data_IF_875646841615
#
_entry.id   IF_875646841615
#
_cell.length_a   1.000
_cell.length_b   1.000
_cell.length_c   1.000
_cell.angle_alpha   90.00
_cell.angle_beta   90.00
_cell.angle_gamma   90.00
#
_symmetry.space_group_name_H-M   'P 1'
#
loop_
_entity.id
_entity.type
_entity.pdbx_description
1 polymer ?
#
# COMPACT_ATOMS: atom_id res chain seq x y z
N UNK A 1 -3.67 -34.85 -5.42
CA UNK A 1 -3.87 -33.19 -5.38
C UNK A 1 -3.86 -32.79 -3.76
N UNK A 2 -4.76 -32.90 -3.05
CA UNK A 2 -4.94 -32.58 -1.75
C UNK A 2 -3.89 -32.62 -1.04
N UNK A 3 -3.22 -34.19 -0.76
CA UNK A 3 -2.55 -34.17 0.03
C UNK A 3 -0.87 -33.82 -0.51
N UNK A 4 -0.82 -33.51 -2.32
CA UNK A 4 0.08 -33.11 -2.63
C UNK A 4 0.77 -32.05 -2.32
N UNK A 5 -0.70 -30.51 -2.00
CA UNK A 5 -1.27 -29.55 -1.18
C UNK A 5 -0.15 -29.45 -0.42
N UNK A 6 -0.78 -30.08 0.39
CA UNK A 6 -0.35 -29.56 2.53
C UNK A 6 1.21 -30.37 2.23
N UNK A 7 1.96 -31.74 1.51
CA UNK A 7 3.05 -32.11 1.64
C UNK A 7 4.32 -31.27 1.10
N UNK A 8 3.94 -30.38 0.42
CA UNK A 8 4.88 -29.43 -0.09
C UNK A 8 5.01 -27.64 0.71
N UNK A 9 4.34 -27.61 1.62
CA UNK A 9 4.32 -26.49 2.16
C UNK A 9 3.87 -26.13 3.82
N UNK A 10 4.14 -27.63 4.51
CA UNK A 10 3.55 -27.66 5.68
C UNK A 10 4.92 -28.45 6.48
N UNK A 11 4.57 -28.56 7.58
CA UNK A 11 5.09 -29.93 8.44
C UNK A 11 3.94 -31.15 8.32
N UNK A 12 3.21 -31.56 7.15
CA UNK A 12 1.98 -32.41 7.08
C UNK A 12 2.56 -34.01 7.23
N UNK A 13 2.45 -34.82 8.05
CA UNK A 13 3.21 -36.17 8.72
C UNK A 13 3.01 -36.90 7.82
N UNK A 14 3.85 -37.76 7.78
CA UNK A 14 3.95 -39.48 6.71
C UNK A 14 3.43 -40.20 7.58
N UNK A 15 2.66 -41.14 6.96
CA UNK A 15 2.28 -42.53 7.63
C UNK A 15 0.85 -42.06 7.72
N UNK A 16 -0.34 -42.75 7.65
CA UNK A 16 -1.94 -43.36 7.94
C UNK A 16 -2.64 -43.34 7.46
N UNK A 17 -3.93 -43.05 7.21
CA UNK A 17 -5.38 -43.21 6.18
C UNK A 17 -5.12 -41.57 5.68
N UNK A 18 -4.58 -41.34 4.18
CA UNK A 18 -4.36 -40.06 3.51
C UNK A 18 -5.86 -39.33 3.80
N UNK A 19 -6.78 -39.73 3.71
CA UNK A 19 -8.46 -39.13 3.72
C UNK A 19 -8.84 -38.62 4.74
N UNK A 20 -8.58 -39.50 6.23
CA UNK A 20 -8.79 -39.01 7.26
C UNK A 20 -7.36 -37.62 7.76
N UNK A 21 -6.45 -37.79 7.47
CA UNK A 21 -5.38 -36.83 7.32
C UNK A 21 -5.48 -35.33 6.88
N UNK A 22 -6.28 -35.59 5.53
CA UNK A 22 -6.66 -34.70 4.58
C UNK A 22 -7.98 -33.87 5.46
N UNK A 23 -8.97 -34.74 5.94
CA UNK A 23 -9.93 -33.89 6.59
C UNK A 23 -9.76 -33.47 7.84
N UNK A 24 -8.84 -33.95 8.56
CA UNK A 24 -8.14 -33.53 10.02
C UNK A 24 -7.56 -32.09 9.60
N UNK A 25 -6.46 -31.67 8.58
CA UNK A 25 -6.04 -30.47 8.43
C UNK A 25 -6.82 -29.83 7.90
N UNK A 26 -7.73 -29.79 6.75
CA UNK A 26 -8.54 -28.67 6.22
C UNK A 26 -9.33 -28.63 6.88
N UNK A 27 -9.43 -28.72 8.17
CA UNK A 27 -9.99 -27.83 9.28
C UNK A 27 -9.70 -26.86 9.83
N UNK A 28 -8.30 -26.98 9.66
CA UNK A 28 -7.88 -25.25 9.97
C UNK A 28 -7.28 -24.27 9.33
N UNK A 29 -8.33 -23.46 8.81
CA UNK A 29 -8.15 -22.18 7.97
C UNK A 29 -7.24 -22.04 6.86
N UNK A 30 -5.59 -22.38 8.13
CA UNK A 30 -4.38 -22.16 7.23
C UNK A 30 -4.31 -23.03 6.10
N UNK A 31 -4.42 -24.46 6.82
CA UNK A 31 -4.22 -25.53 5.35
C UNK A 31 -5.59 -25.29 4.51
N UNK A 32 -6.89 -25.32 4.94
CA UNK A 32 -7.64 -25.07 4.09
C UNK A 32 -7.62 -24.21 2.92
N UNK A 33 -6.89 -23.09 3.11
CA UNK A 33 -6.58 -21.97 2.25
C UNK A 33 -5.02 -22.92 1.27
N UNK A 34 -4.32 -22.92 1.75
CA UNK A 34 -3.11 -23.42 0.92
C UNK A 34 -3.58 -24.53 -0.03
N UNK A 35 -4.57 -25.52 0.17
CA UNK A 35 -5.45 -26.30 -0.93
C UNK A 35 -6.58 -25.85 -1.46
N UNK A 36 -6.91 -25.09 -1.21
CA UNK A 36 -7.73 -23.76 -1.99
C UNK A 36 -7.30 -23.20 -3.26
N UNK A 37 -5.90 -22.66 -3.14
CA UNK A 37 -5.15 -21.85 -4.24
C UNK A 37 -4.71 -22.66 -5.28
N UNK A 38 -4.98 -24.10 -5.09
CA UNK A 38 -4.16 -24.79 -5.94
C UNK A 38 -5.12 -25.44 -6.85
N UNK A 39 -6.45 -25.97 -5.80
CA UNK A 39 -7.61 -26.32 -6.69
C UNK A 39 -8.18 -25.29 -7.74
N UNK A 40 -8.32 -24.31 -7.04
CA UNK A 40 -8.70 -23.07 -7.73
C UNK A 40 -8.10 -22.46 -8.88
N UNK A 41 -5.98 -22.56 -9.10
CA UNK A 41 -5.27 -22.39 -10.00
C UNK A 41 -5.73 -23.99 -10.96
N UNK A 42 -6.19 -24.66 -10.77
CA UNK A 42 -5.84 -26.20 -11.13
C UNK A 42 -7.18 -26.57 -12.69
N UNK A 43 -6.47 -27.06 -13.68
CA UNK A 43 -7.10 -27.38 -14.82
C UNK A 43 -8.16 -28.56 -14.31
N UNK A 44 -9.43 -28.24 -15.27
CA UNK A 44 -10.10 -29.52 -15.27
C UNK A 44 -11.24 -29.81 -13.87
N UNK A 45 -10.60 -28.80 -13.05
CA UNK A 45 -11.89 -28.63 -11.90
C UNK A 45 -12.89 -27.81 -12.11
N UNK A 46 -14.19 -28.66 -11.78
CA UNK A 46 -15.53 -27.72 -12.21
C UNK A 46 -15.74 -26.21 -11.47
N UNK A 47 -16.16 -25.38 -11.96
CA UNK A 47 -16.62 -24.18 -11.64
C UNK A 47 -17.06 -24.09 -10.23
N UNK A 48 -18.40 -25.15 -10.03
CA UNK A 48 -19.21 -25.28 -8.86
C UNK A 48 -18.00 -25.61 -7.92
N UNK A 49 -17.11 -26.62 -7.96
CA UNK A 49 -16.03 -27.18 -6.66
C UNK A 49 -15.07 -25.98 -6.59
N UNK A 50 -14.87 -24.98 -7.13
CA UNK A 50 -14.20 -23.53 -7.18
C UNK A 50 -14.82 -22.97 -6.29
N UNK A 51 -15.63 -22.58 -6.92
CA UNK A 51 -16.77 -21.96 -6.48
C UNK A 51 -17.03 -22.32 -4.82
N UNK A 52 -17.63 -23.37 -4.05
CA UNK A 52 -17.58 -23.61 -3.09
C UNK A 52 -16.76 -23.79 -2.44
N UNK A 53 -15.23 -24.15 -2.67
CA UNK A 53 -14.35 -23.99 -2.23
C UNK A 53 -13.46 -22.52 -1.69
N UNK A 54 -13.40 -21.29 -2.59
CA UNK A 54 -13.68 -19.95 -2.24
C UNK A 54 -14.55 -19.40 -1.27
N UNK A 55 -15.82 -19.98 -1.37
CA UNK A 55 -16.91 -18.95 -0.20
C UNK A 55 -16.63 -19.75 1.17
N UNK A 56 -15.99 -21.34 1.46
CA UNK A 56 -16.02 -22.29 2.26
C UNK A 56 -14.25 -21.25 2.76
N UNK A 57 -13.48 -20.74 2.28
CA UNK A 57 -12.12 -20.23 2.68
C UNK A 57 -12.34 -19.17 3.11
N UNK A 58 -12.87 -18.03 2.56
CA UNK A 58 -13.30 -17.18 3.10
C UNK A 58 -14.37 -16.96 4.10
N UNK A 59 -15.35 -17.71 3.93
CA UNK A 59 -16.13 -17.48 5.21
C UNK A 59 -15.50 -18.07 6.58
N UNK A 60 -14.86 -19.22 6.59
CA UNK A 60 -14.29 -20.09 7.93
C UNK A 60 -13.50 -18.52 8.30
N UNK A 61 -12.76 -17.81 7.93
CA UNK A 61 -12.43 -16.46 8.51
C UNK A 61 -13.09 -15.83 9.33
N UNK A 62 -14.36 -16.21 9.60
CA UNK A 62 -15.48 -14.95 10.32
C UNK A 62 -15.58 -15.69 11.39
N UNK A 63 -15.16 -17.38 11.50
CA UNK A 63 -15.17 -17.94 13.20
C UNK A 63 -13.37 -17.81 13.44
N UNK A 64 -12.43 -16.98 13.14
CA UNK A 64 -11.34 -17.11 13.46
C UNK A 64 -11.03 -17.05 15.20
N UNK A 65 -10.58 -18.16 15.95
CA UNK A 65 -9.73 -17.85 17.48
C UNK A 65 -8.56 -17.12 17.19
N UNK A 66 -8.24 -16.68 18.91
CA UNK A 66 -7.37 -16.00 19.00
C UNK A 66 -6.41 -17.28 18.88
N UNK A 67 -4.95 -16.70 17.82
CA UNK A 67 -3.96 -17.65 17.96
C UNK A 67 -4.28 -18.15 16.17
N UNK A 68 -5.29 -18.35 15.79
CA UNK A 68 -5.09 -19.13 14.88
C UNK A 68 -5.17 -18.33 13.56
N UNK A 69 -4.69 -18.62 12.29
CA UNK A 69 -3.73 -17.89 10.91
C UNK A 69 -4.95 -18.13 9.69
N UNK A 70 -5.54 -17.27 9.45
CA UNK A 70 -6.41 -17.07 8.05
C UNK A 70 -6.05 -18.22 6.90
N UNK A 71 -6.56 -18.37 6.31
CA UNK A 71 -6.51 -19.12 5.09
C UNK A 71 -5.45 -18.18 4.26
N UNK A 72 -4.05 -18.70 3.35
CA UNK A 72 -4.00 -18.18 2.64
C UNK A 72 -4.17 -18.00 1.10
N UNK A 73 -4.30 -16.78 0.23
CA UNK A 73 -4.78 -16.57 -1.12
C UNK A 73 -6.49 -15.95 -0.86
N UNK A 74 -6.28 -15.01 -0.36
CA UNK A 74 -7.63 -14.23 0.60
C UNK A 74 -7.96 -13.20 -0.88
N UNK A 75 -6.79 -12.87 -1.31
CA UNK A 75 -7.36 -11.98 -2.71
C UNK A 75 -7.19 -13.15 -4.39
N UNK A 76 -6.69 -14.31 -4.03
CA UNK A 76 -7.07 -15.30 -5.10
C UNK A 76 -8.23 -15.68 -5.01
N UNK A 77 -9.09 -15.99 -3.93
CA UNK A 77 -10.03 -16.69 -3.87
C UNK A 77 -11.53 -15.43 -4.28
N UNK A 78 -11.30 -14.32 -3.90
CA UNK A 78 -11.50 -13.13 -3.86
C UNK A 78 -11.87 -12.85 -5.13
N UNK A 79 -11.08 -12.64 -6.54
CA UNK A 79 -10.95 -12.42 -7.50
C UNK A 79 -11.33 -13.73 -7.71
N UNK A 80 -11.46 -14.21 -7.75
CA UNK A 80 -12.10 -16.03 -8.41
C UNK A 80 -13.87 -15.60 -8.43
N UNK A 81 -14.10 -15.48 -7.33
CA UNK A 81 -15.34 -15.02 -6.91
C UNK A 81 -16.06 -13.78 -7.71
N UNK A 82 -14.55 -12.98 -7.87
CA UNK A 82 -15.39 -11.21 -8.30
C UNK A 82 -15.47 -11.56 -9.82
N UNK A 83 -14.50 -12.05 -10.60
CA UNK A 83 -14.36 -12.49 -11.68
C UNK A 83 -15.67 -12.84 -12.63
N UNK A 84 -16.88 -13.84 -11.26
CA UNK A 84 -17.50 -14.80 -11.91
C UNK A 84 -19.28 -14.61 -10.96
N UNK A 85 -18.60 -12.76 -10.57
CA UNK A 85 -19.93 -12.13 -9.89
C UNK A 85 -20.98 -12.98 -9.10
N UNK A 86 -19.80 -13.70 -8.23
CA UNK A 86 -20.24 -14.76 -7.51
C UNK A 86 -20.12 -14.24 -5.72
N UNK A 87 -19.28 -13.32 -5.54
CA UNK A 87 -19.15 -12.64 -3.89
C UNK A 87 -20.34 -12.35 -3.33
N UNK A 88 -20.64 -13.09 -2.18
CA UNK A 88 -21.80 -12.54 -1.48
C UNK A 88 -21.09 -12.04 0.09
N UNK A 89 -22.36 -11.35 0.88
CA UNK A 89 -21.73 -10.53 2.18
C UNK A 89 -20.79 -11.51 3.29
N UNK A 90 -20.94 -13.01 3.15
CA UNK A 90 -20.28 -13.50 4.00
C UNK A 90 -18.93 -13.77 3.86
N UNK A 91 -18.43 -13.60 2.42
CA UNK A 91 -16.97 -14.03 1.69
C UNK A 91 -16.39 -12.63 2.16
N UNK A 92 -16.93 -11.18 1.89
CA UNK A 92 -16.45 -10.07 2.22
C UNK A 92 -16.42 -9.57 3.82
N UNK A 93 -17.13 -10.31 4.65
CA UNK A 93 -17.08 -10.27 6.02
C UNK A 93 -15.42 -11.26 6.41
N UNK A 94 -15.90 -12.05 5.77
CA UNK A 94 -14.59 -13.18 5.88
C UNK A 94 -13.14 -12.80 5.52
N UNK A 95 -12.90 -12.10 4.91
CA UNK A 95 -11.87 -11.60 3.86
C UNK A 95 -11.37 -10.30 4.98
N UNK A 96 -12.44 -9.20 5.14
CA UNK A 96 -12.14 -8.32 6.37
C UNK A 96 -11.91 -9.22 7.50
N UNK A 97 -12.37 -9.69 8.06
CA UNK A 97 -11.57 -10.53 8.99
C UNK A 97 -9.84 -10.84 8.87
N UNK A 98 -10.05 -11.36 7.79
CA UNK A 98 -8.94 -12.31 7.20
C UNK A 98 -7.80 -11.34 6.79
N UNK A 99 -7.65 -10.13 6.02
CA UNK A 99 -6.87 -9.11 6.36
C UNK A 99 -6.84 -8.53 7.65
N UNK A 100 -7.67 -8.12 8.54
CA UNK A 100 -6.85 -7.51 9.81
C UNK A 100 -5.90 -8.76 10.29
N UNK A 101 -5.72 -9.89 10.56
CA UNK A 101 -5.16 -10.76 10.56
C UNK A 101 -3.38 -11.07 9.77
N UNK A 102 -3.63 -10.90 8.42
CA UNK A 102 -2.02 -10.86 7.76
C UNK A 102 -1.12 -10.49 8.39
N UNK A 103 -1.07 -8.65 8.73
CA UNK A 103 0.41 -8.39 8.96
C UNK A 103 1.21 -9.17 10.60
N UNK A 104 0.08 -9.66 11.25
CA UNK A 104 0.70 -10.36 12.63
C UNK A 104 1.34 -11.71 12.16
N UNK A 105 0.96 -12.19 10.95
CA UNK A 105 1.64 -14.18 11.58
C UNK A 105 2.57 -14.23 10.11
N UNK A 106 3.10 -13.60 9.22
CA UNK A 106 3.99 -14.05 8.05
C UNK A 106 4.64 -12.76 7.75
N UNK A 107 5.92 -12.91 7.62
CA UNK A 107 7.00 -11.83 6.64
C UNK A 107 6.60 -12.04 5.05
N UNK A 108 6.05 -13.21 5.11
CA UNK A 108 6.41 -14.12 3.82
C UNK A 108 4.81 -14.26 3.36
N UNK A 109 4.01 -13.65 3.55
CA UNK A 109 2.79 -13.94 2.69
C UNK A 109 2.59 -13.01 1.67
N UNK A 110 3.04 -13.22 0.59
CA UNK A 110 2.84 -12.80 -0.81
C UNK A 110 1.56 -13.29 -1.94
N UNK A 111 0.93 -12.49 -2.01
CA UNK A 111 -0.23 -12.40 -2.98
C UNK A 111 -0.01 -11.48 -4.06
N UNK A 112 -0.03 -12.59 -5.21
CA UNK A 112 0.60 -11.77 -6.63
C UNK A 112 -0.16 -10.75 -6.90
N UNK A 113 0.11 -9.85 -7.44
CA UNK A 113 -0.45 -7.95 -8.33
C UNK A 113 -2.11 -8.57 -8.94
N UNK A 114 -1.90 -9.62 -9.62
CA UNK A 114 -2.73 -10.36 -10.81
C UNK A 114 -3.78 -10.73 -10.12
N UNK A 115 -4.05 -10.69 -8.72
CA UNK A 115 -4.79 -11.46 -7.66
C UNK A 115 -5.70 -10.31 -7.12
N UNK A 116 -5.05 -9.33 -6.75
CA UNK A 116 -5.24 -8.29 -6.04
C UNK A 116 -6.38 -7.10 -6.67
N UNK A 117 -5.74 -6.74 -8.10
CA UNK A 117 -6.73 -5.96 -8.71
C UNK A 117 -8.06 -6.50 -9.19
N UNK A 118 -8.37 -7.97 -9.50
CA UNK A 118 -9.56 -8.64 -9.61
C UNK A 118 -10.42 -8.35 -8.32
N UNK A 119 -9.92 -8.88 -6.90
CA UNK A 119 -10.72 -8.88 -5.82
C UNK A 119 -10.48 -8.00 -5.46
N UNK A 120 -10.28 -6.60 -5.52
CA UNK A 120 -10.53 -5.19 -5.30
C UNK A 120 -11.84 -4.73 -6.39
N UNK A 121 -11.50 -5.15 -8.21
CA UNK A 121 -12.83 -4.77 -8.88
C UNK A 121 -13.78 -5.63 -8.29
N UNK A 122 -14.08 -7.07 -7.79
CA UNK A 122 -15.05 -7.75 -7.05
C UNK A 122 -15.63 -6.99 -5.96
N UNK A 123 -14.76 -7.06 -4.93
CA UNK A 123 -15.20 -6.07 -3.89
C UNK A 123 -16.36 -4.75 -3.97
N UNK A 124 -15.91 -3.90 -5.24
CA UNK A 124 -16.22 -2.57 -5.01
C UNK A 124 -17.55 -2.42 -6.27
N UNK A 125 -17.76 -3.86 -7.25
CA UNK A 125 -18.51 -4.08 -8.31
C UNK A 125 -19.42 -5.14 -7.74
N UNK A 126 -19.73 -6.12 -7.12
CA UNK A 126 -20.48 -7.07 -7.07
C UNK A 126 -21.48 -7.14 -5.96
N UNK A 127 -21.05 -6.53 -5.35
CA UNK A 127 -22.18 -6.48 -4.04
C UNK A 127 -22.19 -5.02 -3.35
N UNK A 128 -22.84 -4.78 -2.65
CA UNK A 128 -22.81 -3.25 -2.30
C UNK A 128 -22.46 -3.33 -0.37
N UNK A 129 -21.28 -2.50 -0.23
CA UNK A 129 -21.07 -1.86 0.82
C UNK A 129 -21.53 -0.49 1.02
N UNK A 130 -21.24 -0.50 2.20
CA UNK A 130 -21.60 1.05 2.90
C UNK A 130 -20.31 1.59 2.50
N UNK A 131 -20.35 3.17 2.16
CA UNK A 131 -19.61 4.17 2.42
C UNK A 131 -18.41 3.78 3.33
N UNK A 132 -18.83 3.91 4.59
CA UNK A 132 -17.84 3.60 6.05
C UNK A 132 -16.76 2.04 5.88
N UNK A 133 -17.65 1.32 4.88
CA UNK A 133 -17.11 0.17 4.53
C UNK A 133 -16.01 -0.65 3.55
N UNK A 134 -16.88 0.34 2.68
CA UNK A 134 -15.39 1.01 1.47
C UNK A 134 -14.31 1.54 2.44
N UNK A 135 -13.99 2.85 2.72
CA UNK A 135 -13.16 3.54 3.42
C UNK A 135 -12.27 2.09 4.01
N UNK A 136 -12.85 1.65 4.63
CA UNK A 136 -12.29 0.38 6.24
C UNK A 136 -11.11 -0.36 4.98
N UNK A 137 -12.35 -1.14 3.90
CA UNK A 137 -11.41 -2.37 3.20
C UNK A 137 -10.43 -1.60 2.44
N UNK A 138 -10.59 -0.26 2.12
CA UNK A 138 -9.43 0.18 1.19
C UNK A 138 -8.30 0.53 2.46
N UNK A 139 -8.82 1.18 3.17
CA UNK A 139 -7.28 1.32 4.28
C UNK A 139 -6.70 0.30 4.84
N UNK A 140 -7.49 -0.94 5.05
CA UNK A 140 -6.90 -2.13 5.38
C UNK A 140 -6.33 -2.64 4.55
N UNK A 141 -6.61 -2.79 2.84
CA UNK A 141 -5.76 -3.60 2.06
C UNK A 141 -4.86 -2.94 1.89
N UNK A 142 -4.32 -1.12 1.59
CA UNK A 142 -3.30 -0.26 1.82
C UNK A 142 -2.40 -0.75 2.89
N UNK A 143 -2.85 -0.72 4.19
CA UNK A 143 -2.02 -1.15 4.80
C UNK A 143 -1.29 -2.78 4.90
N UNK A 144 -2.23 -3.72 4.79
CA UNK A 144 -1.67 -4.53 4.59
C UNK A 144 -0.45 -4.73 3.20
N UNK A 145 -0.71 -4.36 2.31
CA UNK A 145 0.24 -4.34 1.21
C UNK A 145 1.39 -3.72 1.39
N UNK A 146 1.41 -2.39 2.34
CA UNK A 146 2.55 -1.87 2.14
C UNK A 146 3.75 -2.55 3.43
N UNK A 147 2.76 -2.96 4.09
CA UNK A 147 3.81 -3.90 5.13
C UNK A 147 4.11 -5.27 4.51
N UNK A 148 3.77 -5.81 3.26
CA UNK A 148 4.15 -7.19 2.63
C UNK A 148 4.55 -6.20 1.17
N UNK A 149 6.24 -6.28 1.57
CA UNK A 149 6.90 -5.45 0.54
C UNK A 149 6.44 -4.03 -0.70
N UNK A 150 6.07 -3.09 0.48
CA UNK A 150 5.93 -1.91 -0.27
C UNK A 150 4.66 -1.82 -1.51
N UNK A 151 4.36 -2.66 -1.81
CA UNK A 151 3.12 -3.38 -2.93
C UNK A 151 1.98 -2.06 -2.81
N UNK A 152 1.80 -1.02 -1.63
CA UNK A 152 0.78 -0.34 -1.92
C UNK A 152 0.59 0.35 -3.03
N UNK A 153 1.42 1.30 -3.52
CA UNK A 153 1.48 1.86 -4.80
C UNK A 153 0.77 1.93 -5.77
N UNK A 154 1.08 0.65 -6.01
CA UNK A 154 0.60 0.06 -7.58
C UNK A 154 -1.33 -0.04 -7.11
N UNK A 155 -1.35 -0.35 -6.26
CA UNK A 155 -2.64 -1.18 -5.56
C UNK A 155 -3.84 0.48 -5.07
N UNK A 156 -3.43 1.39 -4.96
CA UNK A 156 -3.95 2.18 -4.92
C UNK A 156 -4.00 2.87 -6.37
N UNK A 157 -3.10 3.07 -6.85
CA UNK A 157 -3.45 3.88 -8.60
C UNK A 157 -4.56 3.31 -9.01
N UNK A 158 -4.70 1.90 -8.61
CA UNK A 158 -5.45 1.09 -9.04
C UNK A 158 -6.99 1.68 -9.13
N UNK A 159 -7.10 1.29 -7.35
CA UNK A 159 -8.29 1.68 -6.88
C UNK A 159 -9.13 3.34 -7.10
N UNK A 160 -8.17 4.29 -7.43
CA UNK A 160 -8.29 5.81 -7.55
C UNK A 160 -8.75 5.98 -8.99
N UNK A 161 -8.56 5.12 -10.23
CA UNK A 161 -8.85 4.72 -11.23
C UNK A 161 -10.35 3.74 -11.48
N UNK A 162 -10.68 3.17 -10.44
CA UNK A 162 -11.77 2.37 -10.09
C UNK A 162 -13.12 3.34 -10.66
N UNK A 163 -13.96 2.90 -11.87
CA UNK A 163 -15.23 3.84 -11.97
C UNK A 163 -16.28 3.35 -11.03
N UNK A 164 -16.06 2.41 -10.05
CA UNK A 164 -16.83 1.92 -9.24
C UNK A 164 -17.24 2.79 -8.14
N UNK A 165 -15.90 3.34 -7.25
CA UNK A 165 -15.90 4.10 -6.66
C UNK A 165 -15.82 5.24 -6.97
N UNK A 166 -16.65 6.66 -5.86
CA UNK A 166 -17.38 8.13 -7.00
C UNK A 166 -16.24 8.56 -6.12
N UNK A 167 -15.91 9.60 -7.11
CA UNK A 167 -14.64 10.73 -6.63
C UNK A 167 -14.77 11.39 -5.20
N UNK A 168 -15.95 11.54 -4.40
CA UNK A 168 -15.93 11.74 -3.46
C UNK A 168 -15.67 10.77 -2.13
N UNK A 169 -15.44 10.03 -2.28
CA UNK A 169 -15.26 8.46 -1.42
C UNK A 169 -13.73 8.36 -1.47
N UNK A 170 -13.11 8.59 -2.75
CA UNK A 170 -11.77 8.31 -3.62
C UNK A 170 -11.10 9.88 -2.29
N UNK A 171 -11.75 10.93 -2.62
CA UNK A 171 -10.90 11.92 -2.34
C UNK A 171 -11.02 11.84 -0.79
N UNK A 172 -11.80 11.35 -0.14
CA UNK A 172 -11.82 11.26 1.30
C UNK A 172 -10.57 10.29 1.82
N UNK A 173 -10.43 9.03 0.97
CA UNK A 173 -9.59 7.78 1.19
C UNK A 173 -8.44 8.87 1.20
N UNK A 174 -7.85 9.61 0.18
CA UNK A 174 -6.17 10.11 0.10
C UNK A 174 -6.29 11.63 1.45
N UNK A 175 -7.60 12.02 1.82
CA UNK A 175 -7.32 12.90 2.94
C UNK A 175 -7.25 11.97 4.50
N UNK A 176 -7.99 10.77 4.51
CA UNK A 176 -7.62 10.03 5.47
C UNK A 176 -6.12 9.99 5.65
N UNK A 177 -5.65 9.41 4.30
CA UNK A 177 -3.95 9.18 4.09
C UNK A 177 -3.30 9.76 4.41
N UNK A 178 -3.16 11.18 3.76
CA UNK A 178 -2.43 12.28 4.01
C UNK A 178 -2.56 13.25 5.53
N UNK A 179 -3.60 13.04 6.02
CA UNK A 179 -4.17 14.07 7.39
C UNK A 179 -3.88 12.82 8.53
N UNK A 180 -4.01 11.87 8.77
CA UNK A 180 -3.70 11.05 9.53
C UNK A 180 -3.39 9.46 9.57
N UNK A 181 -2.92 9.21 10.89
CA UNK A 181 -2.56 7.88 10.89
C UNK A 181 -3.56 6.98 10.29
N UNK A 182 -3.82 6.20 9.35
CA UNK A 182 -4.62 5.06 8.72
C UNK A 182 -4.91 3.90 10.36
N UNK A 183 -6.61 4.45 10.45
CA UNK A 183 -7.40 4.25 12.25
C UNK A 183 -7.19 2.63 11.78
N UNK A 184 -6.96 1.73 12.66
CA UNK A 184 -7.21 0.21 13.06
C UNK A 184 -8.40 0.16 13.39
N UNK A 185 -8.59 -1.19 12.69
CA UNK A 185 -10.20 -1.79 12.94
C UNK A 185 -10.54 -2.29 14.01
N UNK A 186 -11.62 -1.45 14.74
CA UNK A 186 -12.15 -1.18 16.41
C UNK A 186 -12.86 -2.32 16.33
N UNK A 187 -12.99 -2.78 17.85
CA UNK A 187 -14.11 -3.27 18.00
C UNK A 187 -14.20 -5.16 17.82
N UNK A 188 -13.48 -5.37 16.79
CA UNK A 188 -13.05 -6.65 16.32
C UNK A 188 -11.73 -7.33 16.80
N UNK A 189 -10.39 -6.32 17.45
CA UNK A 189 -9.38 -6.37 17.69
C UNK A 189 -9.14 -5.90 18.78
N UNK A 190 -8.47 -6.73 19.56
CA UNK A 190 -7.63 -6.07 20.99
C UNK A 190 -6.24 -6.05 20.75
N UNK A 191 -5.76 -4.66 20.63
CA UNK A 191 -3.90 -5.09 20.46
C UNK A 191 -4.17 -5.81 21.70
N UNK A 192 -2.51 -6.12 21.75
CA UNK A 192 -1.66 -7.62 23.06
C UNK A 192 -1.32 -6.74 23.83
N UNK A 193 -0.81 -4.94 23.74
CA UNK A 193 -0.28 -3.57 24.51
C UNK A 193 -1.89 -3.30 24.89
N UNK A 194 -1.96 -3.04 26.48
CA UNK A 194 -3.36 -2.27 27.00
C UNK A 194 -2.47 -1.15 26.63
N UNK A 195 -3.55 -0.27 25.59
CA UNK A 195 -3.47 0.67 24.91
C UNK A 195 -4.68 1.79 24.50
N UNK A 196 -5.03 3.13 24.70
CA UNK A 196 -6.47 3.55 24.15
C UNK A 196 -6.26 3.70 22.82
N UNK A 197 -7.59 3.92 21.87
CA UNK A 197 -7.62 4.56 20.54
C UNK A 197 -6.52 5.18 19.98
N UNK A 198 -6.08 6.14 20.42
CA UNK A 198 -4.76 6.38 19.54
C UNK A 198 -3.60 6.36 19.66
N UNK A 199 -3.10 5.86 20.64
CA UNK A 199 -1.80 4.73 20.80
C UNK A 199 -1.78 3.51 19.91
N UNK A 200 -3.25 2.88 20.03
CA UNK A 200 -3.30 1.64 19.16
C UNK A 200 -2.92 1.85 17.40
N UNK A 201 -3.91 3.34 17.24
CA UNK A 201 -3.49 3.48 15.92
C UNK A 201 -2.59 4.70 15.18
N UNK A 202 -1.59 4.73 16.82
CA UNK A 202 0.27 5.11 16.41
C UNK A 202 0.92 3.92 16.89
N UNK A 203 0.75 2.55 17.29
CA UNK A 203 1.38 1.59 17.96
C UNK A 203 1.18 0.33 16.14
N UNK A 204 0.02 0.95 15.74
CA UNK A 204 -0.26 0.40 14.07
C UNK A 204 0.93 1.62 13.45
N UNK A 205 1.98 1.87 13.85
CA UNK A 205 2.61 3.22 13.37
C UNK A 205 3.72 1.84 12.00
N UNK A 206 4.16 0.85 12.34
CA UNK A 206 4.63 -0.60 11.64
C UNK A 206 3.62 -0.45 9.93
N UNK A 207 2.64 0.38 10.19
CA UNK A 207 1.77 0.20 8.77
C UNK A 207 1.72 1.72 8.57
N UNK A 208 2.90 2.35 8.47
CA UNK A 208 2.09 4.13 7.88
C UNK A 208 2.75 3.77 6.07
N UNK A 209 1.93 3.88 5.34
CA UNK A 209 2.08 3.52 3.90
C UNK A 209 2.65 4.42 3.19
N UNK A 210 4.01 4.56 3.27
CA UNK A 210 4.58 5.64 3.00
C UNK A 210 4.63 5.88 1.14
N UNK A 211 4.61 4.99 0.66
CA UNK A 211 4.63 5.01 -0.92
C UNK A 211 3.50 5.58 -1.36
N UNK A 212 2.11 5.16 -0.91
CA UNK A 212 0.43 5.40 -0.98
C UNK A 212 0.26 6.76 -0.14
N UNK A 213 1.32 7.32 1.44
CA UNK A 213 0.86 8.52 1.79
C UNK A 213 1.48 9.87 0.41
N UNK A 214 2.58 9.48 -0.39
CA UNK A 214 3.30 10.66 -1.06
C UNK A 214 2.04 10.17 -2.46
N UNK A 215 1.61 9.24 -3.41
CA UNK A 215 0.68 8.87 -4.22
C UNK A 215 -0.41 9.69 -3.78
N UNK A 216 -0.74 9.24 -2.46
CA UNK A 216 -2.54 10.11 -2.18
C UNK A 216 -2.53 11.58 -2.49
N UNK A 217 -1.09 12.56 -2.24
CA UNK A 217 -1.49 13.91 -2.65
C UNK A 217 -1.29 14.30 -3.97
N UNK A 218 -1.18 13.42 -4.84
CA UNK A 218 -0.78 13.63 -6.32
C UNK A 218 -2.33 13.15 -6.85
N UNK A 219 -2.91 12.09 -6.30
CA UNK A 219 -3.99 12.24 -6.40
C UNK A 219 -5.10 13.05 -5.94
N UNK A 220 -5.45 13.82 -4.81
CA UNK A 220 -5.86 14.98 -4.54
C UNK A 220 -5.96 15.62 -5.13
N UNK A 221 -5.07 16.09 -6.08
CA UNK A 221 -5.32 17.05 -7.37
C UNK A 221 -6.42 16.59 -8.27
N UNK A 222 -4.72 15.02 -8.91
CA UNK A 222 -6.10 14.97 -10.35
C UNK A 222 -7.89 14.70 -9.69
N UNK A 223 -7.99 14.43 -8.37
CA UNK A 223 -9.56 14.72 -8.36
C UNK A 223 -10.30 15.93 -8.16
N UNK A 224 -9.56 16.92 -8.77
CA UNK A 224 -10.00 18.32 -8.37
C UNK A 224 -9.98 18.76 -7.25
N UNK A 225 -8.87 18.83 -6.17
CA UNK A 225 -8.19 19.79 -5.29
C UNK A 225 -7.48 20.52 -6.40
N UNK A 226 -7.40 21.95 -5.66
CA UNK A 226 -6.17 23.19 -6.16
C UNK A 226 -4.69 22.43 -5.66
N UNK A 227 -4.08 22.25 -7.16
CA UNK A 227 -2.80 22.07 -6.96
C UNK A 227 -1.60 22.93 -5.74
N UNK A 228 -2.12 24.06 -5.74
CA UNK A 228 -1.61 25.59 -5.52
C UNK A 228 -2.38 25.31 -4.03
N UNK A 229 -3.22 25.28 -3.98
CA UNK A 229 -3.56 25.32 -2.34
C UNK A 229 -2.57 23.91 -1.61
N UNK A 230 -2.48 22.93 -2.26
CA UNK A 230 -2.20 21.37 -1.48
C UNK A 230 -0.37 21.84 -1.61
N UNK A 231 -0.23 22.81 -2.09
CA UNK A 231 1.28 22.60 -2.33
C UNK A 231 2.02 23.61 -1.10
N UNK A 232 1.00 24.86 -1.07
CA UNK A 232 1.18 25.62 0.00
C UNK A 232 0.70 24.98 1.50
N UNK A 233 0.14 24.40 1.36
CA UNK A 233 -0.47 23.93 2.44
C UNK A 233 0.87 22.21 3.10
N UNK A 234 1.25 21.62 2.27
CA UNK A 234 2.31 20.79 2.63
C UNK A 234 3.34 21.05 2.12
N UNK A 235 4.17 21.97 1.67
CA UNK A 235 5.59 22.11 1.85
C UNK A 235 5.66 23.21 3.08
N UNK A 236 5.39 22.92 4.00
CA UNK A 236 5.60 23.55 5.79
C UNK A 236 6.22 22.70 6.47
N UNK A 237 7.19 22.95 7.33
CA UNK A 237 8.13 22.65 8.59
C UNK A 237 6.53 21.89 9.28
N UNK A 238 5.39 22.40 9.42
CA UNK A 238 4.91 21.38 10.03
C UNK A 238 3.99 20.22 9.74
N UNK A 239 3.94 19.96 8.50
CA UNK A 239 4.03 19.02 7.47
C UNK A 239 4.44 17.81 7.94
N UNK A 240 5.97 18.43 7.61
CA UNK A 240 7.19 16.85 8.42
C UNK A 240 7.55 16.26 9.40
N UNK A 241 6.90 17.37 10.02
CA UNK A 241 7.19 16.70 11.88
C UNK A 241 5.68 15.92 11.93
N UNK A 242 5.01 15.53 10.99
CA UNK A 242 3.68 14.76 11.34
C UNK A 242 4.14 13.42 11.10
N UNK A 243 2.75 12.45 11.16
CA UNK A 243 3.44 11.09 11.18
C UNK A 243 3.03 10.56 9.88
N UNK A 244 4.29 10.09 8.95
CA UNK A 244 5.03 9.73 7.91
C UNK A 244 4.97 11.03 6.71
N UNK A 245 4.96 12.59 7.34
CA UNK A 245 5.12 13.87 7.18
C UNK A 245 5.98 14.16 5.79
N UNK A 246 7.54 13.08 5.99
CA UNK A 246 8.63 13.06 4.84
C UNK A 246 7.81 12.71 3.52
N UNK A 247 6.72 11.71 3.73
CA UNK A 247 6.65 11.19 2.34
C UNK A 247 5.60 11.96 2.33
N UNK A 248 4.52 12.40 2.66
CA UNK A 248 3.27 13.52 2.28
C UNK A 248 4.15 14.88 1.70
N UNK A 249 5.55 15.48 2.08
CA UNK A 249 6.24 16.70 1.27
C UNK A 249 7.09 15.75 0.38
N UNK A 250 7.27 14.86 0.21
CA UNK A 250 7.29 13.78 -0.74
C UNK A 250 6.36 14.42 -2.18
N UNK A 251 5.53 13.60 -1.93
CA UNK A 251 4.02 13.68 -2.77
C UNK A 251 3.81 15.05 -3.09
N UNK A 252 4.29 15.77 -2.08
CA UNK A 252 4.08 17.53 -3.12
C UNK A 252 4.96 17.95 -3.72
N UNK A 253 6.22 16.90 -3.61
CA UNK A 253 7.53 17.55 -4.82
C UNK A 253 7.06 16.94 -6.07
N UNK A 254 6.45 15.18 -5.76
CA UNK A 254 5.95 14.96 -7.11
C UNK A 254 4.89 15.78 -7.62
N UNK A 255 4.00 16.09 -7.02
CA UNK A 255 2.57 17.19 -7.13
C UNK A 255 3.43 18.75 -8.15
N UNK A 256 4.46 19.01 -7.34
CA UNK A 256 4.99 20.34 -8.17
C UNK A 256 5.76 20.05 -9.63
N UNK A 257 6.49 18.97 -9.60
CA UNK A 257 6.87 18.14 -10.99
C UNK A 257 5.88 17.94 -11.68
N UNK A 258 4.59 17.13 -11.35
CA UNK A 258 3.71 16.89 -12.32
C UNK A 258 2.63 18.33 -12.92
N UNK A 259 3.36 19.39 -12.02
CA UNK A 259 2.80 20.86 -12.41
C UNK A 259 3.32 21.84 -12.61
N UNK A 260 4.76 21.67 -12.94
CA UNK A 260 5.73 22.52 -12.99
C UNK A 260 5.45 23.18 -14.53
N UNK A 261 4.95 23.16 -15.30
CA UNK A 261 4.89 24.27 -16.33
C UNK A 261 3.58 24.56 -16.58
N UNK A 262 2.83 24.32 -15.38
CA UNK A 262 1.24 24.98 -15.26
C UNK A 262 1.24 26.04 -14.16
N UNK A 263 2.85 26.11 -13.23
CA UNK A 263 2.87 26.98 -11.96
C UNK A 263 4.32 27.99 -12.78
N UNK A 264 3.61 29.12 -12.36
CA UNK A 264 4.37 30.58 -12.94
C UNK A 264 5.49 30.09 -12.10
N UNK A 265 6.93 30.83 -13.45
CA UNK A 265 8.13 30.17 -13.03
C UNK A 265 8.80 30.66 -11.45
N UNK A 266 8.42 32.03 -10.81
CA UNK A 266 8.59 32.85 -9.71
C UNK A 266 7.99 31.62 -8.32
N UNK A 267 6.86 31.70 -8.74
CA UNK A 267 5.99 30.91 -7.94
C UNK A 267 6.84 29.07 -7.78
N UNK A 268 7.24 28.63 -8.78
CA UNK A 268 7.41 27.55 -8.60
C UNK A 268 8.88 27.04 -8.26
N UNK A 269 9.43 27.93 -8.44
CA UNK A 269 11.02 28.56 -7.65
C UNK A 269 10.64 28.72 -6.29
N UNK A 270 10.37 29.51 -5.52
CA UNK A 270 10.05 29.84 -4.75
C UNK A 270 9.74 28.34 -3.56
N UNK A 271 8.75 27.75 -3.85
CA UNK A 271 8.11 26.20 -3.89
C UNK A 271 9.11 25.38 -3.54
N UNK A 272 10.22 25.51 -4.44
CA UNK A 272 11.14 24.37 -4.49
C UNK A 272 12.29 24.73 -3.39
N UNK A 273 12.26 26.07 -3.91
CA UNK A 273 13.82 26.83 -2.32
C UNK A 273 13.05 26.35 -1.09
N UNK A 274 11.96 26.52 -0.66
CA UNK A 274 10.81 26.33 0.58
C UNK A 274 11.52 24.92 0.78
N UNK A 275 11.00 23.76 -0.33
CA UNK A 275 11.34 22.31 -0.04
C UNK A 275 12.50 22.01 0.43
N UNK A 276 13.41 22.68 0.01
CA UNK A 276 14.87 22.92 0.45
C UNK A 276 15.18 23.31 1.91
N UNK A 277 14.36 23.97 2.61
CA UNK A 277 14.53 24.58 3.57
C UNK A 277 14.28 24.20 4.66
N UNK A 278 13.43 22.47 4.63
CA UNK A 278 12.38 22.15 5.48
C UNK A 278 13.01 21.13 5.97
N UNK A 279 12.97 20.65 7.39
CA UNK A 279 13.73 20.54 8.06
C UNK A 279 14.42 18.47 8.01
N UNK A 280 13.74 18.08 7.45
CA UNK A 280 14.08 16.60 6.76
C UNK A 280 14.70 16.49 5.76
N UNK A 281 15.92 15.62 5.80
CA UNK A 281 16.86 15.35 4.77
C UNK A 281 16.74 14.90 3.97
N UNK A 282 15.74 13.73 3.87
CA UNK A 282 14.93 12.98 2.46
C UNK A 282 14.82 13.92 1.63
N UNK A 283 13.48 14.98 2.62
CA UNK A 283 12.88 15.78 1.15
C UNK A 283 13.42 16.65 0.63
N UNK A 284 14.63 17.33 1.58
CA UNK A 284 15.24 18.52 1.37
C UNK A 284 16.11 17.41 -0.08
N UNK A 285 16.77 16.25 0.03
CA UNK A 285 17.30 15.56 -1.12
C UNK A 285 16.78 15.86 -2.60
N UNK A 286 15.20 15.45 -2.35
CA UNK A 286 14.25 15.17 -2.93
C UNK A 286 14.10 16.88 -4.02
N UNK A 287 14.10 17.86 -3.38
CA UNK A 287 14.19 18.66 -3.84
C UNK A 287 15.58 19.43 -5.03
N UNK A 288 16.50 19.26 -3.93
CA UNK A 288 17.69 19.48 -5.23
C UNK A 288 17.84 18.14 -6.57
N UNK A 289 17.49 17.01 -6.30
CA UNK A 289 16.86 15.69 -7.65
C UNK A 289 15.95 16.70 -8.56
N UNK A 290 14.89 17.17 -7.92
CA UNK A 290 14.07 18.15 -8.95
C UNK A 290 14.69 19.34 -9.28
N UNK A 291 15.07 20.18 -8.55
CA UNK A 291 15.93 21.61 -9.10
C UNK A 291 16.82 21.14 -10.21
N UNK A 292 17.67 19.92 -9.87
CA UNK A 292 18.75 19.44 -10.73
C UNK A 292 18.07 19.40 -12.11
N UNK A 293 17.02 18.65 -12.19
CA UNK A 293 15.94 18.21 -13.34
C UNK A 293 15.53 19.37 -14.19
N UNK A 294 15.44 20.17 -13.22
CA UNK A 294 14.61 21.49 -14.38
C UNK A 294 15.46 23.33 -14.31
N UNK A 295 16.54 23.06 -13.42
CA UNK A 295 17.15 24.16 -13.35
C UNK A 295 19.14 23.93 -13.65
N UNK A 296 19.55 22.71 -13.84
CA UNK A 296 20.58 22.05 -13.68
C UNK A 296 21.73 21.88 -12.71
N UNK A 297 22.51 21.66 -12.82
CA UNK A 297 23.54 21.73 -11.71
C UNK A 297 24.01 22.82 -10.73
N UNK A 298 23.67 23.95 -11.68
CA UNK A 298 24.15 25.09 -10.14
C UNK A 298 23.21 24.96 -9.10
N UNK A 299 21.64 24.25 -9.44
CA UNK A 299 20.84 24.52 -8.25
C UNK A 299 21.58 23.41 -6.85
N UNK A 300 22.05 22.06 -8.06
CA UNK A 300 22.32 20.75 -6.58
C UNK A 300 24.01 21.81 -6.17
N UNK A 301 24.81 22.92 -6.74
CA UNK A 301 25.66 23.15 -6.18
C UNK A 301 25.38 23.60 -4.49
N UNK A 302 24.06 24.30 -4.75
CA UNK A 302 23.38 25.19 -3.17
C UNK A 302 23.61 24.06 -2.36
N UNK A 303 23.30 22.85 -2.41
CA UNK A 303 23.46 21.68 -1.52
C UNK A 303 24.44 21.34 -1.00
N UNK A 304 25.48 22.20 -1.45
CA UNK A 304 27.05 21.72 -0.85
C UNK A 304 27.22 22.89 1.09
N UNK A 305 25.69 23.85 0.81
CA UNK A 305 25.89 24.69 1.43
C UNK A 305 24.91 24.18 2.61
N UNK A 306 24.05 22.93 2.29
CA UNK A 306 23.04 22.79 3.47
C UNK A 306 23.46 22.30 5.03
N UNK A 307 22.25 22.67 5.42
CA UNK A 307 22.77 22.14 7.19
C UNK A 307 23.26 21.08 7.73
N UNK A 308 22.69 20.44 6.97
CA UNK A 308 22.83 18.47 7.22
C UNK A 308 24.42 18.56 6.36
N UNK A 309 25.33 17.63 7.19
CA UNK A 309 26.34 16.91 6.78
C UNK A 309 26.07 15.79 5.83
N UNK A 310 25.60 15.29 6.40
CA UNK A 310 24.82 13.83 5.06
C UNK A 310 24.85 13.93 3.56
N UNK A 311 23.38 15.09 4.02
CA UNK A 311 23.33 15.87 2.53
C UNK A 311 24.41 16.49 1.97
N UNK A 312 25.30 16.87 2.10
CA UNK A 312 26.43 17.99 2.06
C UNK A 312 27.93 16.70 1.39
N UNK A 313 27.45 16.05 1.57
CA UNK A 313 28.90 14.85 1.54
C UNK A 313 27.90 13.56 0.68
N UNK A 314 26.50 13.75 0.64
CA UNK A 314 25.65 12.98 -0.86
C UNK A 314 25.80 14.19 -2.13
N UNK A 315 25.41 15.35 -1.59
CA UNK A 315 26.02 16.16 -2.90
C UNK A 315 27.31 16.69 -3.27
N UNK A 316 28.46 16.41 -2.69
CA UNK A 316 29.90 16.36 -3.40
C UNK A 316 29.84 14.98 -4.31
N UNK A 317 29.44 13.77 -3.54
CA UNK A 317 29.69 12.57 -4.03
C UNK A 317 28.76 12.50 -5.89
N UNK A 318 27.55 13.19 -5.34
CA UNK A 318 26.84 13.41 -6.82
C UNK A 318 27.56 14.37 -7.58
N UNK A 319 28.10 15.23 -7.41
CA UNK A 319 28.76 16.55 -8.45
C UNK A 319 29.47 15.79 -8.92
N UNK A 320 30.77 14.98 -8.46
CA UNK A 320 31.76 13.93 -8.47
C UNK A 320 31.39 13.15 -9.76
N UNK A 321 30.37 12.53 -9.50
CA UNK A 321 29.60 11.70 -10.24
C UNK A 321 29.63 12.26 -11.85
N UNK A 322 28.65 12.70 -11.59
CA UNK A 322 28.34 14.10 -12.87
C UNK A 322 29.66 14.38 -13.40
N UNK A 323 30.55 14.92 -12.93
CA UNK A 323 31.79 15.31 -13.60
C UNK A 323 32.49 14.06 -14.61
N UNK A 324 32.38 12.90 -14.23
CA UNK A 324 32.64 11.44 -14.79
C UNK A 324 31.63 10.91 -15.96
N UNK A 325 30.25 10.77 -15.51
CA UNK A 325 29.69 10.85 -16.28
C UNK A 325 28.63 11.62 -17.27
N UNK A 326 28.91 12.57 -16.92
CA UNK A 326 28.63 14.08 -17.51
C UNK A 326 26.76 14.14 -17.00
N UNK A 327 25.69 15.04 -17.31
CA UNK A 327 24.70 15.05 -17.09
C UNK A 327 23.55 13.84 -17.18
N UNK A 328 23.02 13.84 -16.22
CA UNK A 328 21.70 12.97 -15.86
C UNK A 328 20.48 13.27 -16.77
N UNK A 329 20.14 12.29 -17.56
CA UNK A 329 19.20 12.30 -18.94
C UNK A 329 17.62 12.48 -17.46
N UNK A 330 16.80 13.11 -18.38
CA UNK A 330 15.41 13.51 -17.81
C UNK A 330 15.08 11.70 -17.15
N UNK A 331 14.85 11.27 -17.71
CA UNK A 331 14.67 9.59 -17.04
C UNK A 331 15.44 9.07 -16.14
N UNK A 332 16.63 9.15 -15.70
CA UNK A 332 17.48 9.03 -14.86
C UNK A 332 17.12 9.69 -13.36
N UNK A 333 16.60 11.22 -13.63
CA UNK A 333 16.61 11.85 -12.67
C UNK A 333 15.27 11.71 -11.75
N UNK A 334 14.42 11.01 -12.92
CA UNK A 334 12.51 10.53 -12.97
C UNK A 334 12.89 9.43 -12.19
N UNK A 335 13.64 8.89 -12.43
CA UNK A 335 13.54 6.99 -11.36
C UNK A 335 14.20 7.51 -10.37
N UNK A 336 15.57 8.11 -10.08
CA UNK A 336 15.54 8.67 -8.61
C UNK A 336 15.06 9.38 -7.93
N UNK A 337 13.71 10.37 -8.40
CA UNK A 337 12.95 10.70 -7.91
C UNK A 337 11.86 10.03 -7.51
N UNK A 338 11.77 8.80 -8.18
CA UNK A 338 10.72 7.56 -8.19
C UNK A 338 11.21 6.44 -6.80
N UNK A 339 12.07 6.33 -6.25
CA UNK A 339 13.34 6.01 -5.44
C UNK A 339 12.63 5.81 -4.42
N UNK A 340 12.30 4.87 -3.54
CA UNK A 340 11.53 4.77 -2.29
C UNK A 340 12.72 5.95 -1.43
N UNK A 341 12.38 6.58 -0.21
CA UNK A 341 13.11 7.71 0.66
C UNK A 341 13.53 6.06 1.57
N UNK A 342 14.89 5.54 1.52
CA UNK A 342 15.35 5.03 2.18
C UNK A 342 15.53 5.38 4.36
N UNK A 343 15.45 4.71 5.18
CA UNK A 343 14.41 5.44 6.31
C UNK A 343 16.12 5.88 7.21
#
# INVERSE_FOLDING_TARGET
MATNALVESTDYPAGGNPEERVWRYLQYPYYLGLFARRVVAAEGISNHVKEKLCHACLQVNLHLEEGQEPGPGLFMLTAWLGTHSLLTRRDYLGLRRGIIWLPRLTSNYEEHEEYLIPACRGIFTNFKISREESIEIILMVLTAKEAIGARGRPIFDFLMSLDALNKTLKREVCNIVVENAIPFPRGEYEHPLECNSQEQDRLSIRFLPGSVRRRAVVWLARLGGDPMDLLKKLLKPGTVRGYGGDHVASGALDLLDEQWENIEEQTRLALLAKAADLPDTSVRKRAYILGEKYMGMEFLEQSLDDKAKSLREWARERLERREVEGPPSIEQLQAELEEEIEE
#
